data_IF_485657278684
#
_entry.id   IF_485657278684
#
_cell.length_a   1.000
_cell.length_b   1.000
_cell.length_c   1.000
_cell.angle_alpha   90.00
_cell.angle_beta   90.00
_cell.angle_gamma   90.00
#
_symmetry.space_group_name_H-M   'P 1'
#
loop_
_entity.id
_entity.type
_entity.pdbx_description
1 polymer ?
#
# COMPACT_ATOMS: atom_id res chain seq x y z
N UNK A 1 47.15 -24.25 -0.56
CA UNK A 1 46.56 -23.38 -0.43
C UNK A 1 45.72 -22.66 -1.62
N UNK A 2 45.74 -22.93 -2.74
CA UNK A 2 45.00 -22.07 -3.51
C UNK A 2 43.49 -22.92 -4.09
N UNK A 3 43.90 -24.12 -4.01
CA UNK A 3 42.42 -24.88 -4.03
C UNK A 3 40.94 -24.72 -3.06
N UNK A 4 41.64 -24.67 -1.63
CA UNK A 4 40.86 -24.04 -0.56
C UNK A 4 40.20 -22.59 -0.98
N UNK A 5 40.85 -21.58 -1.57
CA UNK A 5 40.50 -20.38 -2.16
C UNK A 5 39.59 -20.01 -3.27
N UNK A 6 39.75 -21.00 -4.03
CA UNK A 6 38.63 -21.08 -4.73
C UNK A 6 37.18 -21.58 -4.59
N UNK A 7 37.39 -22.90 -4.03
CA UNK A 7 36.08 -23.37 -3.34
C UNK A 7 35.19 -22.01 -2.29
N UNK A 8 35.79 -21.82 -1.65
CA UNK A 8 35.55 -20.18 -0.53
C UNK A 8 34.77 -19.36 -1.57
N UNK A 9 35.34 -18.75 -2.54
CA UNK A 9 34.80 -17.98 -4.14
C UNK A 9 33.83 -18.59 -4.14
N UNK A 10 33.65 -19.63 -4.96
CA UNK A 10 32.42 -19.98 -5.68
C UNK A 10 31.28 -20.42 -4.57
N UNK A 11 31.52 -20.87 -3.26
CA UNK A 11 30.75 -21.17 -2.22
C UNK A 11 29.91 -19.87 -2.61
N UNK A 12 30.61 -18.76 -2.27
CA UNK A 12 29.88 -17.21 -1.76
C UNK A 12 29.26 -17.04 -2.72
N UNK A 13 29.49 -16.99 -4.17
CA UNK A 13 28.95 -16.40 -5.60
C UNK A 13 27.30 -17.52 -5.63
N UNK A 14 27.69 -18.40 -5.21
CA UNK A 14 26.42 -19.29 -5.62
C UNK A 14 24.97 -19.11 -4.06
N UNK A 15 25.80 -18.59 -3.02
CA UNK A 15 24.96 -17.96 -2.21
C UNK A 15 24.14 -16.89 -2.05
N UNK A 16 24.95 -15.88 -3.09
CA UNK A 16 24.78 -14.26 -3.68
C UNK A 16 23.32 -14.73 -4.60
N UNK A 17 23.52 -15.43 -5.57
CA UNK A 17 22.57 -15.92 -6.72
C UNK A 17 21.19 -16.41 -5.99
N UNK A 18 20.80 -17.69 -5.15
CA UNK A 18 20.06 -18.00 -4.51
C UNK A 18 19.61 -17.22 -3.40
N UNK A 19 20.53 -15.84 -3.07
CA UNK A 19 20.23 -15.03 -2.47
C UNK A 19 18.79 -13.91 -3.16
N UNK A 20 19.86 -13.48 -4.22
CA UNK A 20 18.94 -12.71 -5.18
C UNK A 20 17.80 -13.10 -5.93
N UNK A 21 17.73 -14.50 -6.11
CA UNK A 21 16.37 -15.37 -6.49
C UNK A 21 15.02 -15.20 -5.48
N UNK A 22 15.87 -15.34 -4.17
CA UNK A 22 14.97 -15.80 -3.05
C UNK A 22 14.25 -14.32 -2.82
N UNK A 23 15.08 -13.24 -2.75
CA UNK A 23 14.34 -11.59 -3.12
C UNK A 23 13.51 -11.37 -4.26
N UNK A 24 13.65 -11.86 -5.57
CA UNK A 24 13.36 -11.59 -6.38
C UNK A 24 12.03 -12.23 -6.52
N UNK A 25 11.78 -13.45 -5.97
CA UNK A 25 10.51 -14.77 -5.78
C UNK A 25 9.39 -14.00 -4.75
N UNK A 26 9.83 -13.29 -3.75
CA UNK A 26 9.50 -12.74 -2.72
C UNK A 26 8.52 -11.27 -3.32
N UNK A 27 9.74 -10.62 -4.35
CA UNK A 27 9.06 -9.36 -4.95
C UNK A 27 7.94 -9.36 -5.90
N UNK A 28 7.68 -10.77 -6.60
CA UNK A 28 7.16 -10.94 -7.78
C UNK A 28 5.90 -11.05 -6.96
N UNK A 29 6.07 -11.90 -5.95
CA UNK A 29 4.73 -12.49 -5.18
C UNK A 29 4.17 -10.84 -4.56
N UNK A 30 5.06 -10.10 -3.85
CA UNK A 30 4.33 -9.06 -3.88
C UNK A 30 3.69 -7.48 -4.57
N UNK A 31 4.20 -7.86 -5.51
CA UNK A 31 3.89 -7.20 -6.47
C UNK A 31 2.40 -7.92 -7.13
N UNK A 32 2.68 -9.15 -7.63
CA UNK A 32 1.26 -9.46 -7.68
C UNK A 32 -0.30 -9.46 -6.99
N UNK A 33 -0.04 -9.41 -5.41
CA UNK A 33 -0.98 -9.10 -4.15
C UNK A 33 -1.29 -7.57 -4.29
N UNK A 34 -0.14 -6.94 -4.55
CA UNK A 34 -0.53 -5.29 -5.13
C UNK A 34 -1.83 -5.46 -5.81
N UNK A 35 -1.20 -5.79 -7.14
CA UNK A 35 -2.19 -5.64 -8.02
C UNK A 35 -3.61 -6.52 -7.68
N UNK A 36 -3.89 -7.71 -7.64
CA UNK A 36 -4.99 -8.12 -6.98
C UNK A 36 -5.93 -7.65 -6.21
N UNK A 37 -5.17 -6.88 -5.21
CA UNK A 37 -6.02 -5.63 -4.11
C UNK A 37 -6.30 -4.58 -4.79
N UNK A 38 -5.39 -4.15 -5.43
CA UNK A 38 -5.72 -2.57 -6.77
C UNK A 38 -6.99 -3.11 -7.68
N UNK A 39 -7.05 -4.19 -8.80
CA UNK A 39 -7.88 -5.05 -9.50
C UNK A 39 -9.48 -5.35 -8.39
N UNK A 40 -9.08 -5.69 -7.70
CA UNK A 40 -10.56 -6.21 -6.34
C UNK A 40 -10.98 -4.43 -6.17
N UNK A 41 -10.87 -3.49 -6.94
CA UNK A 41 -12.29 -2.81 -6.88
C UNK A 41 -11.43 -1.06 -6.17
N UNK A 42 -12.05 0.06 -6.23
CA UNK A 42 -11.64 1.73 -5.89
C UNK A 42 -10.52 1.11 -4.45
N UNK A 43 -9.60 1.99 -4.94
CA UNK A 43 -8.88 2.46 -3.86
C UNK A 43 -9.10 4.02 -3.57
N UNK A 44 -8.65 4.28 -2.37
CA UNK A 44 -9.12 5.75 -1.83
C UNK A 44 -7.82 6.72 -2.08
N UNK A 45 -7.79 7.62 -2.46
CA UNK A 45 -6.55 8.28 -2.61
C UNK A 45 -5.67 8.81 -1.19
N UNK A 46 -4.66 9.04 -0.83
CA UNK A 46 -4.29 9.29 0.19
C UNK A 46 -5.05 10.91 0.49
N UNK A 47 -4.78 10.79 2.05
CA UNK A 47 -5.18 11.91 2.60
C UNK A 47 -6.96 11.55 2.84
N UNK A 48 -7.56 10.66 2.78
CA UNK A 48 -9.43 10.47 2.79
C UNK A 48 -9.44 9.16 4.10
N UNK A 49 -9.93 9.75 4.70
CA UNK A 49 -10.14 9.37 5.78
C UNK A 49 -11.93 9.41 6.41
N UNK A 50 -12.64 8.57 6.91
CA UNK A 50 -13.81 8.14 7.70
C UNK A 50 -13.94 9.18 8.76
N UNK A 51 -14.91 10.70 8.97
CA UNK A 51 -14.90 10.55 10.90
C UNK A 51 -16.23 10.61 10.73
N UNK A 52 -16.77 10.35 12.22
CA UNK A 52 -18.10 10.22 12.86
C UNK A 52 -18.42 11.78 13.43
N UNK A 53 -19.80 12.03 13.46
CA UNK A 53 -20.54 13.35 13.91
C UNK A 53 -21.33 13.14 14.68
N UNK A 54 -21.47 13.81 15.65
CA UNK A 54 -22.85 13.70 16.55
C UNK A 54 -23.61 14.51 16.13
N UNK A 55 -24.80 14.98 15.53
CA UNK A 55 -26.24 15.50 15.48
C UNK A 55 -27.20 15.45 16.15
N UNK A 56 -27.41 16.57 16.68
CA UNK A 56 -28.80 17.10 17.36
C UNK A 56 -29.84 16.84 16.50
N UNK A 57 -31.05 15.43 16.59
CA UNK A 57 -32.13 15.79 16.19
C UNK A 57 -33.01 16.31 17.07
N UNK A 58 -34.49 16.51 16.86
CA UNK A 58 -35.62 16.86 17.29
C UNK A 58 -35.67 16.20 18.47
N UNK A 59 -35.79 14.85 18.97
CA UNK A 59 -36.07 13.94 20.13
C UNK A 59 -34.65 13.37 21.13
N UNK A 60 -33.49 13.07 20.19
CA UNK A 60 -32.34 12.60 20.47
C UNK A 60 -31.08 13.04 19.60
N UNK A 61 -29.89 12.74 19.72
CA UNK A 61 -28.73 13.01 19.22
C UNK A 61 -28.25 11.50 18.11
N UNK A 62 -27.94 11.64 17.01
CA UNK A 62 -27.62 10.53 15.66
C UNK A 62 -26.33 10.85 15.31
N UNK A 63 -25.90 9.86 15.55
CA UNK A 63 -24.49 9.55 14.70
C UNK A 63 -24.36 9.79 13.03
N UNK A 64 -23.93 9.74 12.36
CA UNK A 64 -23.55 10.00 10.66
C UNK A 64 -22.09 10.17 10.61
N UNK A 65 -21.62 9.93 9.37
CA UNK A 65 -20.43 9.50 8.99
C UNK A 65 -19.99 10.80 7.84
N UNK A 66 -19.22 10.97 7.59
CA UNK A 66 -18.72 11.63 6.12
C UNK A 66 -17.23 11.14 6.02
N UNK A 67 -16.71 10.82 4.91
CA UNK A 67 -15.62 10.84 3.80
C UNK A 67 -14.78 11.77 3.79
N UNK A 68 -13.77 12.56 4.66
CA UNK A 68 -13.17 12.99 4.47
C UNK A 68 -11.87 13.46 3.52
N UNK A 69 -11.41 14.61 3.05
CA UNK A 69 -9.98 14.36 2.30
C UNK A 69 -9.23 15.89 2.64
N UNK A 70 -8.30 15.86 2.32
CA UNK A 70 -6.87 16.56 2.60
C UNK A 70 -7.49 18.13 1.74
N UNK A 71 -7.97 17.68 0.12
CA UNK A 71 -7.89 18.44 -0.99
C UNK A 71 -9.62 18.72 -1.02
N UNK A 72 -9.87 19.56 -1.81
CA UNK A 72 -11.51 19.75 -2.10
C UNK A 72 -11.03 19.47 -3.50
N UNK A 73 -12.19 18.05 -3.66
CA UNK A 73 -12.06 16.84 -4.60
C UNK A 73 -14.21 16.42 -4.55
N UNK A 74 -15.00 16.69 -3.29
CA UNK A 74 -15.89 16.63 -3.56
C UNK A 74 -16.61 17.32 -4.49
N UNK A 75 -17.90 17.67 -5.16
CA UNK A 75 -18.60 18.46 -6.16
C UNK A 75 -20.17 18.06 -5.25
N UNK A 76 -20.16 19.63 -4.62
CA UNK A 76 -21.67 19.54 -4.32
C UNK A 76 -22.99 19.91 -4.77
N UNK A 77 -23.94 19.47 -4.58
CA UNK A 77 -24.89 19.02 -5.24
C UNK A 77 -25.74 20.71 -5.55
N UNK A 78 -25.22 21.44 -4.96
CA UNK A 78 -26.18 23.16 -4.52
C UNK A 78 -25.81 23.90 -5.56
N UNK A 79 -24.20 23.80 -6.03
CA UNK A 79 -23.70 24.94 -6.43
C UNK A 79 -22.19 24.84 -7.26
N UNK A 80 -22.43 23.28 -7.57
CA UNK A 80 -21.10 22.53 -7.89
C UNK A 80 -19.85 22.72 -7.91
N UNK A 81 -19.62 23.37 -6.53
CA UNK A 81 -18.18 23.94 -5.57
C UNK A 81 -17.63 22.53 -4.90
N UNK A 82 -16.52 22.12 -5.29
CA UNK A 82 -15.22 21.59 -4.58
C UNK A 82 -15.44 21.39 -2.85
N UNK A 83 -16.09 20.17 -2.38
CA UNK A 83 -15.50 20.38 -1.17
C UNK A 83 -14.94 18.89 -0.70
N UNK A 84 -14.45 19.30 0.71
CA UNK A 84 -13.43 18.18 1.60
C UNK A 84 -13.89 17.15 2.22
N UNK A 85 -15.50 16.94 1.78
CA UNK A 85 -16.39 15.97 2.44
C UNK A 85 -17.77 15.10 1.43
N UNK A 86 -17.41 14.23 1.74
CA UNK A 86 -18.72 13.59 1.28
C UNK A 86 -19.73 13.02 2.46
N UNK A 87 -20.99 12.91 2.32
CA UNK A 87 -21.69 12.46 3.42
C UNK A 87 -22.22 10.78 3.20
N UNK A 88 -21.42 10.17 4.06
CA UNK A 88 -21.86 8.88 3.70
C UNK A 88 -22.90 8.12 4.32
N UNK A 89 -23.92 8.94 5.54
CA UNK A 89 -25.03 8.58 6.24
C UNK A 89 -24.67 7.39 7.60
N UNK A 90 -25.34 6.95 8.07
CA UNK A 90 -25.45 5.61 9.20
C UNK A 90 -24.29 4.90 9.06
N UNK A 91 -23.87 4.20 10.18
CA UNK A 91 -23.03 3.23 10.05
C UNK A 91 -23.29 1.60 9.32
N UNK A 92 -22.61 1.06 8.84
CA UNK A 92 -23.05 0.01 8.04
C UNK A 92 -24.11 0.48 6.55
N UNK A 93 -24.17 1.48 6.09
CA UNK A 93 -24.94 1.98 5.15
C UNK A 93 -23.81 1.74 3.90
N UNK A 94 -24.48 1.45 2.60
CA UNK A 94 -23.50 1.36 1.85
C UNK A 94 -22.33 2.01 1.30
N UNK A 95 -22.33 3.45 1.43
CA UNK A 95 -22.11 4.30 1.01
C UNK A 95 -20.65 4.16 2.16
N UNK A 96 -20.97 3.95 3.23
CA UNK A 96 -20.05 3.47 4.51
C UNK A 96 -19.34 2.56 4.53
N UNK A 97 -19.53 1.64 3.84
CA UNK A 97 -19.13 0.20 3.51
C UNK A 97 -18.23 0.06 2.33
N UNK A 98 -18.49 0.74 1.44
CA UNK A 98 -18.14 1.08 0.05
C UNK A 98 -16.39 1.86 0.36
N UNK A 99 -16.65 3.23 1.37
CA UNK A 99 -15.52 4.32 1.89
C UNK A 99 -14.90 3.48 2.38
N UNK A 100 -14.86 2.30 3.43
CA UNK A 100 -14.13 1.48 4.12
C UNK A 100 -13.42 0.53 3.46
N UNK A 101 -13.82 0.03 2.44
CA UNK A 101 -13.48 -1.03 1.76
C UNK A 101 -12.38 -0.08 0.95
N UNK A 102 -12.68 1.04 0.22
CA UNK A 102 -11.61 1.91 -0.66
C UNK A 102 -10.45 2.28 0.26
N UNK A 103 -10.67 2.81 1.31
CA UNK A 103 -9.99 3.29 2.72
C UNK A 103 -8.81 1.64 2.87
N UNK A 104 -9.37 0.55 2.75
CA UNK A 104 -8.91 -0.60 3.18
C UNK A 104 -7.85 -1.04 2.14
N UNK A 105 -8.17 -1.06 1.11
CA UNK A 105 -7.51 -1.38 -0.05
C UNK A 105 -6.06 -0.19 0.16
N UNK A 106 -6.40 0.87 -0.23
CA UNK A 106 -5.27 1.54 0.04
C UNK A 106 -4.17 1.38 1.60
N UNK A 107 -4.49 1.01 2.36
CA UNK A 107 -3.83 0.95 3.51
C UNK A 107 -2.99 -0.13 3.53
N UNK A 108 -3.66 -1.52 2.51
CA UNK A 108 -2.94 -2.53 2.14
C UNK A 108 -1.92 -2.30 1.32
N UNK A 109 -2.23 -1.57 0.13
CA UNK A 109 -1.19 -1.04 -0.92
C UNK A 109 -0.16 -0.57 -0.52
N UNK A 110 -0.64 0.39 0.68
CA UNK A 110 0.80 1.15 0.96
C UNK A 110 1.16 0.55 1.89
N UNK A 111 0.75 -0.69 2.68
CA UNK A 111 2.06 -1.35 3.26
C UNK A 111 2.97 -2.48 2.54
N UNK A 112 2.52 -2.94 1.26
CA UNK A 112 3.01 -3.19 0.12
C UNK A 112 4.60 -2.43 -0.24
N UNK A 113 3.94 -1.56 -0.36
CA UNK A 113 4.47 -0.80 -1.53
C UNK A 113 6.00 0.01 -0.76
N UNK A 114 6.05 -0.26 0.80
CA UNK A 114 6.61 0.29 1.53
C UNK A 114 7.99 -1.37 1.99
N UNK A 115 7.46 -2.20 1.82
CA UNK A 115 7.91 -3.77 1.84
C UNK A 115 8.67 -3.79 0.52
N UNK A 116 7.95 -3.74 -0.83
CA UNK A 116 8.59 -3.33 -2.04
C UNK A 116 10.01 -2.70 -2.14
N UNK A 117 9.48 -1.36 -1.71
CA UNK A 117 10.74 -0.15 -1.56
C UNK A 117 12.35 -0.87 -0.95
N UNK A 118 11.49 -1.71 -0.17
CA UNK A 118 12.66 -2.22 1.46
C UNK A 118 13.32 -3.13 -0.02
N UNK A 119 12.61 -4.25 -0.51
CA UNK A 119 13.30 -5.27 -1.30
C UNK A 119 13.83 -4.84 -2.54
N UNK A 120 13.70 -3.52 -2.90
CA UNK A 120 14.23 -2.98 -4.11
C UNK A 120 15.86 -2.93 -3.63
N UNK A 121 15.83 -1.79 -2.26
CA UNK A 121 17.05 -1.61 -1.67
C UNK A 121 18.15 -3.05 -1.69
N UNK A 122 17.60 -4.08 -0.82
CA UNK A 122 18.13 -4.99 -0.66
C UNK A 122 18.90 -6.02 -1.98
N UNK A 123 18.14 -5.89 -3.16
CA UNK A 123 18.32 -6.20 -4.54
C UNK A 123 19.72 -5.60 -4.92
N UNK A 124 19.49 -4.49 -4.69
CA UNK A 124 20.54 -2.92 -5.10
C UNK A 124 21.34 -3.47 -4.15
N UNK A 125 22.17 -3.62 -2.95
CA UNK A 125 23.07 -4.27 -2.35
C UNK A 125 23.22 -5.38 -2.73
N UNK A 126 23.09 -6.56 -3.24
CA UNK A 126 23.03 -7.84 -3.36
C UNK A 126 23.75 -7.79 -4.87
N UNK A 127 23.29 -6.82 -5.69
CA UNK A 127 23.87 -6.85 -7.29
C UNK A 127 25.39 -5.92 -7.29
N UNK A 128 25.17 -4.98 -6.03
CA UNK A 128 26.63 -4.11 -5.57
C UNK A 128 27.87 -5.13 -5.38
N UNK A 129 27.41 -5.97 -4.70
CA UNK A 129 28.16 -7.45 -3.91
C UNK A 129 28.45 -7.98 -4.74
N UNK A 130 27.66 -8.53 -5.94
CA UNK A 130 27.94 -9.55 -6.88
C UNK A 130 29.07 -8.65 -7.77
N UNK A 131 29.08 -7.65 -8.02
CA UNK A 131 30.21 -6.68 -9.41
C UNK A 131 31.65 -6.81 -8.36
N UNK A 132 31.24 -6.96 -6.81
CA UNK A 132 32.87 -7.10 -6.37
C UNK A 132 33.60 -8.42 -6.83
N UNK A 133 32.96 -9.64 -7.23
CA UNK A 133 33.20 -11.06 -7.72
C UNK A 133 33.75 -11.05 -9.08
N UNK A 134 32.62 -9.91 -9.90
CA UNK A 134 33.19 -10.26 -11.65
C UNK A 134 34.97 -9.58 -11.60
N UNK A 135 35.62 -9.41 -10.57
CA UNK A 135 37.20 -8.60 -10.90
C UNK A 135 37.70 -9.76 -10.68
#
# INVERSE_FOLDING_TARGET
>A
MASKLKHKAQKRQEDLHQRIDSIASVKERLEQERQDIFDSGCVAPPGYWIARYLAKGRKDYYSYYKLQATETMFTTKTDGKLSKYKHLGKAGSKLYLEALEQINRRAKIEALDRSLETIKQGLKDLLEETSKYKK
#
